data_IF_276137929842
#
_entry.id   IF_276137929842
#
_cell.length_a   1.000
_cell.length_b   1.000
_cell.length_c   1.000
_cell.angle_alpha   90.00
_cell.angle_beta   90.00
_cell.angle_gamma   90.00
#
_symmetry.space_group_name_H-M   'P 1'
#
loop_
_entity.id
_entity.type
_entity.pdbx_description
1 polymer ?
#
# COMPACT_ATOMS: atom_id res chain seq x y z
N UNK A 1 42.07 -33.01 44.02
CA UNK A 1 42.30 -33.14 42.54
C UNK A 1 41.64 -31.53 41.77
N UNK A 2 41.98 -30.67 41.23
CA UNK A 2 41.93 -29.55 40.83
C UNK A 2 41.47 -29.72 39.43
N UNK A 3 40.56 -29.77 38.45
CA UNK A 3 40.50 -29.77 37.21
C UNK A 3 40.76 -28.04 36.25
N UNK A 4 41.90 -27.99 36.04
CA UNK A 4 42.24 -26.95 35.17
C UNK A 4 41.44 -26.87 33.91
N UNK A 5 40.34 -25.85 33.29
CA UNK A 5 39.70 -25.96 32.04
C UNK A 5 40.78 -25.63 30.66
N UNK A 6 40.86 -26.26 30.24
CA UNK A 6 42.27 -26.13 29.05
C UNK A 6 41.40 -24.75 28.05
N UNK A 7 42.90 -24.07 28.04
CA UNK A 7 42.85 -22.67 27.55
C UNK A 7 42.29 -22.89 25.56
N UNK A 8 42.31 -24.10 25.42
CA UNK A 8 42.05 -23.82 24.06
C UNK A 8 39.85 -24.21 23.71
N UNK A 9 39.72 -24.51 24.65
CA UNK A 9 37.82 -24.24 24.98
C UNK A 9 37.36 -23.36 24.74
N UNK A 10 38.04 -21.85 25.68
CA UNK A 10 37.82 -20.74 25.95
C UNK A 10 37.81 -19.97 24.49
N UNK A 11 38.92 -19.99 23.53
CA UNK A 11 39.12 -19.60 22.53
C UNK A 11 37.68 -19.99 21.43
N UNK A 12 36.79 -21.13 21.53
CA UNK A 12 36.24 -21.92 20.51
C UNK A 12 34.55 -21.28 20.92
N UNK A 13 34.77 -20.84 22.45
CA UNK A 13 33.29 -20.33 22.28
C UNK A 13 32.77 -18.90 22.35
N UNK A 14 34.14 -18.37 21.89
CA UNK A 14 34.33 -16.52 21.87
C UNK A 14 34.12 -16.66 20.42
N UNK A 15 34.16 -17.45 19.50
CA UNK A 15 34.54 -17.16 17.70
C UNK A 15 32.93 -17.38 17.48
N UNK A 16 32.38 -18.33 18.05
CA UNK A 16 30.43 -18.65 17.82
C UNK A 16 29.50 -17.34 17.76
N UNK A 17 30.28 -16.57 19.10
CA UNK A 17 29.20 -15.09 19.21
C UNK A 17 29.05 -14.16 18.29
N UNK A 18 30.15 -14.37 17.42
CA UNK A 18 30.96 -12.97 16.89
C UNK A 18 29.89 -13.07 15.23
N UNK A 19 29.52 -14.61 14.65
CA UNK A 19 29.24 -14.51 13.52
C UNK A 19 27.56 -14.34 13.89
N UNK A 20 26.65 -13.66 14.86
CA UNK A 20 25.31 -13.10 14.86
C UNK A 20 25.19 -11.84 14.13
N UNK A 21 26.27 -11.41 14.33
CA UNK A 21 25.68 -9.47 13.71
C UNK A 21 25.85 -9.06 12.77
N UNK A 22 24.87 -9.51 11.97
CA UNK A 22 25.30 -8.77 10.63
C UNK A 22 23.52 -8.81 9.94
N UNK A 23 22.65 -9.00 10.09
CA UNK A 23 21.33 -8.57 9.82
C UNK A 23 20.76 -7.15 9.72
N UNK A 24 20.89 -6.53 8.75
CA UNK A 24 20.26 -5.56 9.01
C UNK A 24 18.94 -5.38 8.38
N UNK A 25 18.34 -5.76 9.46
CA UNK A 25 16.66 -5.06 9.53
C UNK A 25 16.26 -4.00 8.87
N UNK A 26 16.40 -4.23 7.30
CA UNK A 26 15.94 -2.63 6.55
C UNK A 26 14.10 -3.11 7.17
N UNK A 27 13.78 -2.54 8.03
CA UNK A 27 12.08 -1.94 8.22
C UNK A 27 12.03 -0.62 7.80
N UNK A 28 12.25 -0.54 6.35
CA UNK A 28 11.77 0.26 4.92
C UNK A 28 11.07 -0.56 4.76
N UNK A 29 9.26 -0.29 4.79
CA UNK A 29 8.64 -1.09 4.09
C UNK A 29 8.19 -0.69 2.66
N UNK A 30 8.90 -1.25 1.69
CA UNK A 30 8.73 -0.83 0.72
C UNK A 30 7.42 -1.43 -0.23
N UNK A 31 6.55 -0.53 0.05
CA UNK A 31 5.21 -0.74 -0.70
C UNK A 31 5.57 -1.50 -1.98
N UNK A 32 5.68 -2.54 -2.37
CA UNK A 32 5.74 -3.39 -3.45
C UNK A 32 4.52 -3.63 -3.92
N UNK A 33 3.60 -3.15 -5.17
CA UNK A 33 2.40 -2.95 -5.71
C UNK A 33 2.15 -4.35 -5.82
N UNK A 34 0.98 -4.74 -5.35
CA UNK A 34 0.12 -6.09 -6.05
C UNK A 34 -0.83 -6.28 -6.77
N UNK A 35 -0.45 -6.87 -7.60
CA UNK A 35 -1.50 -6.76 -8.74
C UNK A 35 -2.70 -7.17 -8.65
N UNK A 36 -3.76 -6.33 -9.44
CA UNK A 36 -5.44 -6.51 -9.59
C UNK A 36 -5.99 -6.89 -10.35
N UNK A 37 -6.51 -8.37 -10.31
CA UNK A 37 -7.46 -9.04 -11.17
C UNK A 37 -9.02 -7.77 -12.00
N UNK A 38 -8.97 -7.60 -13.08
CA UNK A 38 -10.12 -6.59 -13.04
C UNK A 38 -10.50 -7.24 -14.70
N UNK A 39 -10.57 -8.36 -14.98
CA UNK A 39 -11.21 -9.13 -15.67
C UNK A 39 -12.51 -9.08 -15.68
N UNK A 40 -12.91 -9.41 -14.67
CA UNK A 40 -14.32 -8.74 -14.65
C UNK A 40 -15.34 -7.32 -14.99
N UNK A 41 -13.91 -6.26 -14.91
CA UNK A 41 -14.69 -4.64 -15.62
C UNK A 41 -14.86 -5.14 -17.04
N UNK A 42 -15.81 -4.06 -17.34
CA UNK A 42 -16.06 -3.46 -18.07
C UNK A 42 -14.38 -2.90 -18.90
N UNK A 43 -13.99 -2.86 -20.13
CA UNK A 43 -12.90 -1.79 -20.59
C UNK A 43 -13.44 -0.18 -20.79
N UNK A 44 -12.31 0.55 -20.52
CA UNK A 44 -12.49 1.60 -20.72
C UNK A 44 -11.34 2.88 -21.62
N UNK A 45 -10.46 1.87 -22.36
CA UNK A 45 -9.44 2.19 -22.72
C UNK A 45 -8.97 2.46 -22.35
N UNK A 46 -7.82 3.04 -22.99
CA UNK A 46 -6.06 3.12 -23.02
C UNK A 46 -5.95 4.44 -21.95
N UNK A 47 -6.77 5.48 -22.59
CA UNK A 47 -6.75 7.25 -22.34
C UNK A 47 -7.10 7.08 -20.39
N UNK A 48 -6.60 7.74 -19.94
CA UNK A 48 -6.65 8.41 -18.28
C UNK A 48 -8.03 9.10 -18.28
N UNK A 49 -8.97 8.32 -17.51
CA UNK A 49 -10.47 9.22 -17.49
C UNK A 49 -10.20 10.10 -16.08
N UNK A 50 -11.05 10.85 -16.46
CA UNK A 50 -10.61 11.73 -14.91
C UNK A 50 -12.21 11.76 -13.87
N UNK A 51 -13.32 11.15 -14.33
CA UNK A 51 -14.47 10.45 -13.64
C UNK A 51 -14.41 9.19 -13.80
N UNK A 52 -15.04 8.65 -12.65
CA UNK A 52 -15.21 6.98 -12.09
C UNK A 52 -16.09 6.55 -13.13
N UNK A 53 -15.70 5.11 -14.09
CA UNK A 53 -17.01 5.00 -15.36
C UNK A 53 -17.35 3.92 -14.53
N UNK A 54 -16.87 3.40 -12.73
CA UNK A 54 -17.72 2.44 -12.51
C UNK A 54 -18.25 2.53 -11.26
N UNK A 55 -18.53 4.23 -10.89
CA UNK A 55 -19.08 4.71 -10.07
C UNK A 55 -20.56 3.69 -10.06
N UNK A 56 -21.19 2.95 -8.40
CA UNK A 56 -21.75 2.36 -8.29
C UNK A 56 -22.17 0.96 -9.20
N UNK A 57 -20.95 0.53 -9.59
CA UNK A 57 -20.87 -0.94 -9.59
C UNK A 57 -20.38 -1.53 -8.98
N UNK A 58 -21.28 -2.60 -8.31
CA UNK A 58 -21.03 -3.38 -7.03
C UNK A 58 -19.91 -4.14 -7.30
N UNK A 59 -19.39 -4.82 -8.46
CA UNK A 59 -18.23 -5.98 -9.01
C UNK A 59 -16.95 -4.79 -8.63
N UNK A 60 -17.28 -3.93 -9.09
CA UNK A 60 -15.87 -2.76 -9.30
C UNK A 60 -15.74 -2.74 -7.50
N UNK A 61 -16.51 -2.20 -6.75
CA UNK A 61 -16.29 -2.00 -5.64
C UNK A 61 -15.70 -3.35 -4.59
N UNK A 62 -16.08 -4.14 -4.76
CA UNK A 62 -16.07 -5.40 -4.32
C UNK A 62 -14.16 -5.99 -5.15
N UNK A 63 -13.46 -5.25 -6.11
CA UNK A 63 -12.48 -5.80 -6.62
C UNK A 63 -11.69 -4.46 -6.09
N UNK A 64 -12.32 -3.34 -5.64
CA UNK A 64 -11.65 -2.34 -5.23
C UNK A 64 -11.38 -2.62 -3.76
N UNK A 65 -12.56 -3.54 -2.86
CA UNK A 65 -12.26 -3.15 -1.64
C UNK A 65 -11.17 -4.42 -1.50
N UNK A 66 -10.87 -5.70 -2.15
CA UNK A 66 -9.76 -6.58 -2.03
C UNK A 66 -8.00 -5.89 -2.43
N UNK A 67 -8.79 -4.86 -3.20
CA UNK A 67 -7.35 -4.30 -4.08
C UNK A 67 -6.93 -3.15 -2.84
N UNK A 68 -7.19 -2.07 -2.32
CA UNK A 68 -7.19 -1.56 -1.39
C UNK A 68 -6.26 -2.02 -0.28
N UNK A 69 -7.13 -3.27 0.53
CA UNK A 69 -6.48 -4.25 1.74
C UNK A 69 -5.33 -4.53 1.19
N UNK A 70 -4.85 -4.76 -0.39
CA UNK A 70 -3.47 -5.03 -0.42
C UNK A 70 -2.64 -4.08 -0.59
N UNK A 71 -3.11 -3.00 -0.89
CA UNK A 71 -2.42 -2.24 -1.84
C UNK A 71 -2.40 -0.72 -0.61
N UNK A 72 -3.32 -0.54 -0.21
CA UNK A 72 -3.33 1.10 0.28
C UNK A 72 -3.87 1.04 1.87
N UNK A 73 -4.20 -0.17 1.85
CA UNK A 73 -4.55 0.00 4.12
C UNK A 73 -3.46 -0.17 4.72
N UNK A 74 -2.31 -0.41 4.48
CA UNK A 74 -1.40 -0.39 4.92
C UNK A 74 -0.96 0.76 5.50
N UNK A 75 -1.11 1.97 5.13
CA UNK A 75 -0.75 3.89 5.20
C UNK A 75 -2.14 4.17 5.21
N UNK A 76 -2.95 3.81 4.69
CA UNK A 76 -4.61 4.73 5.13
C UNK A 76 -5.38 3.93 5.80
N UNK A 77 -5.38 2.79 6.41
CA UNK A 77 -5.39 2.36 7.30
C UNK A 77 -6.94 1.33 6.34
N UNK A 78 -7.19 0.40 7.61
CA UNK A 78 -8.23 -0.76 7.32
C UNK A 78 -9.53 -0.25 6.76
N UNK A 79 -10.24 -0.72 5.90
CA UNK A 79 -11.67 0.62 5.52
C UNK A 79 -11.60 1.70 5.31
N UNK A 80 -10.12 2.60 5.42
CA UNK A 80 -9.72 3.46 4.32
C UNK A 80 -10.05 4.67 6.42
N UNK A 81 -9.69 3.89 7.55
CA UNK A 81 -10.03 4.57 8.20
C UNK A 81 -8.41 4.71 9.18
N UNK A 82 -8.33 6.19 8.65
CA UNK A 82 -6.41 6.60 8.90
C UNK A 82 -6.10 6.13 10.35
N UNK A 83 -4.73 5.39 10.60
CA UNK A 83 -4.36 5.56 11.64
C UNK A 83 -3.15 6.87 11.89
N UNK A 84 -3.63 7.91 11.43
CA UNK A 84 -2.58 8.87 10.73
C UNK A 84 -1.14 8.75 10.19
N UNK A 85 -0.71 7.73 9.68
CA UNK A 85 0.37 7.87 8.82
C UNK A 85 -0.05 8.73 7.71
N UNK A 86 -1.45 8.15 7.24
CA UNK A 86 -1.63 9.00 5.97
C UNK A 86 -3.04 10.07 5.93
N UNK A 87 -3.75 10.17 5.26
CA UNK A 87 -5.42 11.09 5.53
C UNK A 87 -6.00 9.86 5.27
N UNK A 88 -7.57 10.16 5.86
CA UNK A 88 -8.53 9.32 6.16
C UNK A 88 -9.15 9.68 4.71
N UNK A 89 -8.92 8.40 3.93
CA UNK A 89 -9.94 8.39 2.52
C UNK A 89 -11.23 8.53 2.63
N UNK A 90 -12.71 8.01 3.98
CA UNK A 90 -13.49 8.75 4.14
C UNK A 90 -14.16 9.61 3.57
N UNK A 91 -13.39 10.64 4.22
CA UNK A 91 -13.54 11.88 3.62
C UNK A 91 -13.03 12.39 2.29
N UNK A 92 -13.15 11.75 1.52
CA UNK A 92 -12.73 12.35 0.20
C UNK A 92 -14.08 12.29 -0.56
N UNK A 93 -14.05 13.70 -1.30
CA UNK A 93 -15.36 13.95 -1.57
C UNK A 93 -16.10 12.98 -2.45
N UNK A 94 -17.16 12.49 -2.13
CA UNK A 94 -17.71 11.19 -3.42
C UNK A 94 -18.30 12.06 -4.54
N UNK A 95 -18.42 11.56 -5.98
CA UNK A 95 -18.47 12.16 -7.12
C UNK A 95 -17.59 12.71 -7.88
N UNK A 96 -17.36 13.68 -8.65
CA UNK A 96 -16.15 14.24 -10.05
C UNK A 96 -15.02 15.21 -9.32
N UNK A 97 -15.18 15.63 -8.17
CA UNK A 97 -14.35 16.82 -7.39
C UNK A 97 -13.28 15.52 -6.71
N UNK A 98 -14.20 14.18 -5.58
CA UNK A 98 -12.85 13.71 -5.33
C UNK A 98 -12.79 12.22 -6.39
N UNK A 99 -13.58 12.31 -7.45
CA UNK A 99 -12.17 11.14 -8.93
C UNK A 99 -11.19 12.43 -9.17
N UNK A 100 -11.08 13.30 -9.52
CA UNK A 100 -10.19 13.79 -10.16
C UNK A 100 -8.98 13.89 -9.17
N UNK A 101 -9.24 14.37 -7.53
CA UNK A 101 -8.60 14.75 -6.44
C UNK A 101 -7.78 13.10 -6.16
N UNK A 102 -8.13 12.64 -6.39
CA UNK A 102 -7.92 10.61 -6.18
C UNK A 102 -7.13 9.91 -7.14
N UNK A 103 -7.63 10.31 -8.45
CA UNK A 103 -6.68 9.82 -9.33
C UNK A 103 -5.44 10.31 -9.66
N UNK A 104 -5.25 11.73 -9.82
CA UNK A 104 -4.01 12.46 -9.65
C UNK A 104 -3.09 11.94 -8.70
N UNK A 105 -3.55 11.65 -7.69
CA UNK A 105 -2.61 10.87 -6.86
C UNK A 105 -2.06 9.48 -6.74
N UNK A 106 -3.37 8.30 -7.08
CA UNK A 106 -3.14 7.16 -7.85
C UNK A 106 -1.98 7.64 -8.66
N UNK A 107 -1.97 8.07 -9.53
CA UNK A 107 -1.15 8.15 -11.01
C UNK A 107 0.08 8.49 -10.94
N UNK A 108 0.35 9.83 -10.12
CA UNK A 108 1.36 10.20 -9.35
C UNK A 108 2.31 10.43 -8.19
N UNK A 109 1.23 9.44 -7.22
CA UNK A 109 1.64 9.45 -5.82
C UNK A 109 1.72 11.08 -5.10
N UNK A 110 2.81 10.75 -4.12
CA UNK A 110 2.98 12.47 -3.34
C UNK A 110 4.29 12.33 -2.53
N UNK A 111 5.04 13.56 -2.82
CA UNK A 111 6.50 13.72 -3.02
C UNK A 111 6.68 15.22 -2.18
N UNK A 112 7.00 14.98 -1.06
CA UNK A 112 7.69 16.40 -0.65
C UNK A 112 9.28 16.59 0.12
N UNK A 113 10.07 17.42 -0.64
CA UNK A 113 11.05 17.66 0.01
C UNK A 113 11.67 16.60 -0.33
N UNK A 114 11.88 15.80 -1.50
CA UNK A 114 12.62 15.05 -2.10
C UNK A 114 12.22 13.44 -1.62
N UNK A 115 10.94 13.57 -0.46
CA UNK A 115 10.73 12.66 0.33
C UNK A 115 9.28 11.82 -0.33
N UNK A 116 9.54 10.58 -1.61
CA UNK A 116 7.93 9.68 -1.55
C UNK A 116 7.11 9.43 -0.11
N UNK A 117 6.13 9.78 -0.17
CA UNK A 117 5.39 10.09 0.86
C UNK A 117 3.98 9.03 0.59
N UNK A 118 3.79 8.76 -0.75
CA UNK A 118 2.65 8.13 -1.17
C UNK A 118 2.98 7.84 -2.92
N UNK A 119 3.59 6.08 -3.05
CA UNK A 119 4.16 5.80 -4.32
C UNK A 119 3.37 5.99 -5.65
N UNK A 120 3.25 5.99 -6.72
CA UNK A 120 2.71 6.30 -7.71
C UNK A 120 2.14 4.84 -8.15
N UNK A 121 1.10 4.26 -8.13
CA UNK A 121 0.39 3.10 -8.18
C UNK A 121 -0.35 2.90 -9.56
N UNK A 122 -0.60 4.35 -10.44
CA UNK A 122 -0.79 3.82 -12.00
C UNK A 122 -0.54 3.00 -13.17
N UNK A 123 1.01 3.23 -13.10
CA UNK A 123 1.89 2.11 -13.93
C UNK A 123 1.69 0.83 -13.59
N UNK A 124 1.14 0.02 -12.59
CA UNK A 124 1.61 -1.44 -11.74
C UNK A 124 -0.06 -1.52 -11.83
N UNK A 125 -0.51 -0.95 -10.96
CA UNK A 125 -2.35 -1.43 -10.98
C UNK A 125 -2.73 -0.79 -11.83
N UNK A 126 -2.65 -0.11 -13.00
CA UNK A 126 -3.63 0.15 -14.04
C UNK A 126 -5.16 1.34 -13.90
N UNK A 127 -5.41 1.82 -14.90
CA UNK A 127 -6.74 2.82 -14.48
C UNK A 127 -8.07 1.99 -13.97
N UNK A 128 -7.91 0.68 -15.18
CA UNK A 128 -9.46 -0.15 -14.06
C UNK A 128 -9.20 -0.52 -12.47
N UNK A 129 -7.81 -1.00 -12.31
CA UNK A 129 -7.78 -1.08 -10.98
C UNK A 129 -8.40 0.18 -9.66
N UNK A 130 -7.45 1.27 -10.35
CA UNK A 130 -7.52 2.41 -9.39
C UNK A 130 -9.36 3.07 -9.12
N UNK A 131 -9.61 2.86 -10.56
CA UNK A 131 -11.15 3.37 -10.91
C UNK A 131 -12.40 2.21 -9.65
N UNK A 132 -11.53 0.78 -9.83
CA UNK A 132 -12.36 -0.34 -8.49
C UNK A 132 -11.86 -0.21 -7.34
N UNK A 133 -11.00 0.75 -7.21
CA UNK A 133 -10.21 1.25 -5.60
C UNK A 133 -11.35 2.43 -5.59
N UNK A 134 -11.54 3.65 -6.06
CA UNK A 134 -12.58 4.60 -5.83
C UNK A 134 -13.70 3.72 -5.66
N UNK A 135 -14.29 3.11 -6.14
CA UNK A 135 -15.54 2.80 -6.40
C UNK A 135 -15.91 2.11 -4.86
N UNK A 136 -14.81 1.65 -4.62
CA UNK A 136 -14.90 1.09 -2.88
C UNK A 136 -15.26 2.09 -2.28
N UNK A 137 -13.96 2.90 -2.14
CA UNK A 137 -13.69 4.38 -1.30
C UNK A 137 -15.17 5.20 -1.04
N UNK A 138 -15.75 5.12 -2.05
CA UNK A 138 -17.56 5.75 -2.26
C UNK A 138 -18.54 4.85 -1.22
N UNK A 139 -17.85 3.33 -1.27
CA UNK A 139 -18.82 2.77 -0.58
C UNK A 139 -18.50 2.99 0.79
N UNK A 140 -17.67 3.17 1.52
CA UNK A 140 -17.29 3.59 2.87
C UNK A 140 -17.09 5.47 3.35
N UNK A 141 -17.47 6.02 2.56
CA UNK A 141 -17.50 7.35 2.17
C UNK A 141 -18.70 7.65 3.89
N UNK A 142 -17.53 8.91 4.38
CA UNK A 142 -18.38 9.59 5.46
C UNK A 142 -18.38 10.87 5.92
N UNK A 143 -19.29 11.60 6.02
CA UNK A 143 -19.35 13.01 6.44
C UNK A 143 -19.35 13.38 7.68
N UNK A 144 -18.57 12.55 8.74
CA UNK A 144 -18.36 12.72 9.90
C UNK A 144 -17.09 13.08 10.59
#
# INVERSE_FOLDING_TARGET
MAFSPSRKVLAASLALVAAVSGTKLLAHGDVTPQPIDTSKLPEIGSEWLKHNPYRGNAVAAKIGESAYAQNCARCHGLQAISGGIAPDLRYLEVGDPGDEWFIERYQHGSSRDGKVYMPPFGEVLGQKGGWAIRSYLETVHSDD
#
